data_IF_799008882385
#
_entry.id   IF_799008882385
#
_cell.length_a   1.000
_cell.length_b   1.000
_cell.length_c   1.000
_cell.angle_alpha   90.00
_cell.angle_beta   90.00
_cell.angle_gamma   90.00
#
_symmetry.space_group_name_H-M   'P 1'
#
loop_
_entity.id
_entity.type
_entity.pdbx_description
1 polymer ?
#
# COMPACT_ATOMS: atom_id res chain seq x y z
N UNK A 1 4.97 -24.17 -13.72
CA UNK A 1 4.47 -22.69 -13.55
C UNK A 1 3.33 -22.50 -14.80
N UNK A 2 3.08 -23.14 -15.74
CA UNK A 2 1.97 -22.68 -16.47
C UNK A 2 0.50 -22.99 -16.41
N UNK A 3 0.46 -24.35 -15.43
CA UNK A 3 -0.40 -24.96 -15.17
C UNK A 3 -1.37 -24.75 -14.09
N UNK A 4 -1.17 -23.52 -13.32
CA UNK A 4 -2.25 -23.11 -12.24
C UNK A 4 -2.94 -21.86 -12.42
N UNK A 5 -2.10 -21.00 -13.57
CA UNK A 5 -2.89 -19.48 -13.89
C UNK A 5 -3.83 -20.06 -14.75
N UNK A 6 -4.69 -21.19 -15.47
CA UNK A 6 -5.48 -21.62 -16.38
C UNK A 6 -6.87 -21.97 -15.94
N UNK A 7 -6.81 -22.27 -14.22
CA UNK A 7 -7.53 -23.38 -13.81
C UNK A 7 -8.36 -22.25 -12.90
N UNK A 8 -7.85 -20.73 -12.37
CA UNK A 8 -8.66 -18.86 -12.02
C UNK A 8 -9.23 -18.63 -12.70
N UNK A 9 -9.18 -18.68 -13.95
CA UNK A 9 -9.92 -18.03 -15.07
C UNK A 9 -10.96 -18.85 -15.34
N UNK A 10 -11.17 -20.09 -15.26
CA UNK A 10 -12.15 -20.69 -15.29
C UNK A 10 -13.53 -20.88 -14.35
N UNK A 11 -13.33 -20.32 -12.92
CA UNK A 11 -13.90 -20.51 -11.92
C UNK A 11 -14.70 -19.34 -11.32
N UNK A 12 -14.83 -18.17 -13.00
CA UNK A 12 -15.43 -17.39 -12.33
C UNK A 12 -16.80 -16.82 -13.18
N UNK A 13 -17.43 -17.81 -14.00
CA UNK A 13 -18.02 -17.82 -15.31
C UNK A 13 -19.49 -18.63 -14.51
N UNK A 14 -19.36 -19.11 -13.86
CA UNK A 14 -20.67 -20.50 -13.20
C UNK A 14 -21.27 -19.92 -12.00
N UNK A 15 -22.08 -18.72 -12.40
CA UNK A 15 -23.54 -19.05 -11.57
C UNK A 15 -24.25 -18.44 -12.22
N UNK A 16 -25.30 -18.74 -12.84
CA UNK A 16 -26.42 -18.48 -13.70
C UNK A 16 -27.84 -18.07 -12.41
N UNK A 17 -27.40 -16.55 -12.34
CA UNK A 17 -28.53 -16.23 -11.48
C UNK A 17 -30.08 -16.37 -12.31
N UNK A 18 -31.19 -17.34 -11.81
CA UNK A 18 -32.10 -17.60 -11.79
C UNK A 18 -33.45 -16.21 -11.76
N UNK A 19 -33.37 -15.15 -12.85
CA UNK A 19 -34.19 -14.22 -13.12
C UNK A 19 -35.03 -14.75 -13.73
N UNK A 20 -36.29 -15.07 -13.12
CA UNK A 20 -37.64 -15.59 -13.90
C UNK A 20 -38.32 -14.26 -14.09
N UNK A 21 -38.23 -13.80 -15.70
CA UNK A 21 -38.84 -12.95 -16.53
C UNK A 21 -40.16 -13.94 -16.47
N UNK A 22 -41.00 -13.58 -16.12
CA UNK A 22 -42.69 -13.94 -16.87
C UNK A 22 -43.70 -12.66 -17.27
N UNK A 23 -43.26 -12.76 -18.35
CA UNK A 23 -44.38 -11.39 -18.84
C UNK A 23 -44.78 -11.36 -19.87
N UNK A 24 -45.70 -11.98 -20.51
CA UNK A 24 -46.45 -12.57 -21.45
C UNK A 24 -47.07 -11.95 -22.33
N UNK A 25 -46.28 -11.37 -23.47
CA UNK A 25 -46.84 -10.16 -24.56
C UNK A 25 -47.77 -11.22 -25.40
N UNK A 26 -48.86 -10.71 -25.29
CA UNK A 26 -49.96 -11.19 -26.33
C UNK A 26 -49.81 -11.31 -27.59
N UNK A 27 -49.46 -11.94 -28.58
CA UNK A 27 -48.99 -11.27 -30.13
C UNK A 27 -50.41 -10.72 -30.38
N UNK A 28 -49.93 -10.02 -31.20
CA UNK A 28 -50.99 -9.70 -32.63
C UNK A 28 -50.28 -9.37 -33.56
N UNK A 29 -50.40 -11.04 -34.86
CA UNK A 29 -49.55 -10.74 -35.92
C UNK A 29 -49.86 -9.70 -36.56
N UNK A 30 -49.47 -8.45 -36.74
CA UNK A 30 -48.60 -7.23 -37.87
C UNK A 30 -47.69 -8.52 -38.51
N UNK A 31 -48.38 -8.56 -39.54
CA UNK A 31 -47.01 -9.44 -40.74
C UNK A 31 -46.21 -7.82 -41.36
N UNK A 32 -45.46 -7.95 -40.79
CA UNK A 32 -43.95 -7.19 -41.47
C UNK A 32 -43.27 -7.37 -42.40
N UNK A 33 -43.21 -6.80 -43.08
CA UNK A 33 -42.49 -7.12 -44.43
C UNK A 33 -41.28 -7.31 -44.13
N UNK A 34 -41.28 -9.19 -44.56
CA UNK A 34 -39.89 -9.97 -44.24
C UNK A 34 -38.96 -9.17 -45.18
N UNK A 35 -38.24 -7.95 -44.78
CA UNK A 35 -36.76 -7.61 -45.19
C UNK A 35 -35.66 -8.36 -45.05
N UNK A 36 -35.07 -8.89 -45.84
CA UNK A 36 -34.37 -9.98 -45.67
C UNK A 36 -33.09 -9.60 -45.02
N UNK A 37 -32.79 -9.89 -43.73
CA UNK A 37 -31.39 -9.52 -43.32
C UNK A 37 -30.35 -9.59 -44.29
N UNK A 38 -29.86 -8.59 -44.51
CA UNK A 38 -28.78 -8.36 -45.32
C UNK A 38 -27.12 -8.49 -44.89
N UNK A 39 -26.30 -9.60 -45.75
CA UNK A 39 -25.09 -9.87 -44.87
C UNK A 39 -24.26 -9.01 -44.48
N UNK A 40 -24.86 -7.70 -45.25
CA UNK A 40 -23.84 -6.34 -45.06
C UNK A 40 -24.35 -5.82 -43.64
N UNK A 41 -25.51 -6.31 -43.26
CA UNK A 41 -25.78 -5.43 -42.23
C UNK A 41 -25.41 -6.19 -41.01
N UNK A 42 -25.31 -7.68 -41.18
CA UNK A 42 -24.36 -9.13 -40.08
C UNK A 42 -22.94 -8.31 -40.40
N UNK A 43 -22.50 -8.22 -40.91
CA UNK A 43 -20.88 -7.54 -41.42
C UNK A 43 -21.03 -6.47 -40.29
N UNK A 44 -21.73 -5.12 -40.39
CA UNK A 44 -21.45 -4.07 -40.09
C UNK A 44 -21.60 -4.24 -38.09
N UNK A 45 -22.46 -5.05 -38.01
CA UNK A 45 -23.28 -5.61 -36.51
C UNK A 45 -22.02 -5.69 -35.83
N UNK A 46 -21.19 -6.74 -36.44
CA UNK A 46 -19.94 -7.55 -36.11
C UNK A 46 -19.09 -6.56 -35.86
N UNK A 47 -18.90 -5.45 -36.76
CA UNK A 47 -17.87 -4.39 -36.54
C UNK A 47 -18.13 -3.74 -36.00
N UNK A 48 -19.46 -3.01 -35.30
CA UNK A 48 -19.66 -2.20 -34.06
C UNK A 48 -19.40 -3.11 -33.00
N UNK A 49 -19.73 -4.19 -33.08
CA UNK A 49 -19.39 -4.89 -31.48
C UNK A 49 -18.02 -5.18 -31.35
N UNK A 50 -17.09 -5.00 -32.40
CA UNK A 50 -15.84 -5.82 -32.31
C UNK A 50 -15.16 -4.12 -31.62
N UNK A 51 -15.88 -2.73 -32.28
CA UNK A 51 -15.39 -2.05 -31.99
C UNK A 51 -15.99 -1.58 -30.44
N UNK A 52 -17.54 -1.65 -30.18
CA UNK A 52 -17.58 -1.24 -28.72
C UNK A 52 -16.60 -1.98 -27.63
N UNK A 53 -16.41 -3.44 -27.65
CA UNK A 53 -15.76 -4.11 -27.58
C UNK A 53 -14.30 -3.44 -27.13
N UNK A 54 -13.75 -2.81 -28.13
CA UNK A 54 -12.21 -2.53 -27.84
C UNK A 54 -12.07 -0.91 -26.81
N UNK A 55 -13.14 -0.70 -26.74
CA UNK A 55 -13.41 0.51 -26.78
C UNK A 55 -13.18 0.41 -24.82
N UNK A 56 -14.04 -0.52 -24.61
CA UNK A 56 -14.38 -0.94 -22.95
C UNK A 56 -13.73 -1.71 -21.88
N UNK A 57 -12.52 -2.28 -22.95
CA UNK A 57 -11.69 -2.67 -22.45
C UNK A 57 -10.49 -2.08 -21.70
N UNK A 58 -10.00 -0.87 -22.49
CA UNK A 58 -8.71 -0.01 -21.51
C UNK A 58 -9.36 0.73 -20.08
N UNK A 59 -10.46 0.72 -20.05
CA UNK A 59 -11.05 1.52 -18.79
C UNK A 59 -10.93 0.57 -17.71
N UNK A 60 -11.54 -0.62 -17.54
CA UNK A 60 -11.63 -1.63 -16.93
C UNK A 60 -10.32 -2.17 -16.01
N UNK A 61 -9.55 -2.35 -16.98
CA UNK A 61 -7.82 -2.69 -16.56
C UNK A 61 -7.06 -1.40 -15.67
N UNK A 62 -7.65 -0.45 -16.46
CA UNK A 62 -7.15 0.83 -15.70
C UNK A 62 -8.10 1.16 -13.77
N UNK A 63 -9.00 0.79 -13.78
CA UNK A 63 -10.01 1.15 -12.35
C UNK A 63 -9.63 -0.38 -11.74
N UNK A 64 -9.04 -1.59 -12.40
CA UNK A 64 -8.82 -2.64 -11.59
C UNK A 64 -7.01 -2.65 -11.00
N UNK A 65 -6.26 -1.75 -12.00
CA UNK A 65 -4.89 -1.43 -11.41
C UNK A 65 -5.09 -0.30 -10.55
N UNK A 66 -5.82 0.34 -10.16
CA UNK A 66 -5.96 1.78 -9.47
C UNK A 66 -6.38 1.15 -7.42
N UNK A 67 -7.09 0.22 -7.74
CA UNK A 67 -7.94 -0.81 -6.69
C UNK A 67 -6.85 -1.11 -6.14
N UNK A 68 -5.87 -2.35 -6.72
CA UNK A 68 -4.39 -2.66 -6.17
C UNK A 68 -3.81 -1.44 -5.92
N UNK A 69 -3.47 -0.76 -6.40
CA UNK A 69 -2.25 0.46 -5.81
C UNK A 69 -3.10 0.98 -4.63
N UNK A 70 -4.39 1.40 -4.73
CA UNK A 70 -4.86 1.96 -3.69
C UNK A 70 -4.81 0.79 -1.92
N UNK A 71 -5.22 -0.27 -2.09
CA UNK A 71 -5.10 -1.24 -1.04
C UNK A 71 -3.82 -0.99 -0.82
N UNK A 72 -2.46 -1.40 -1.59
CA UNK A 72 -1.02 -1.01 -0.70
C UNK A 72 -0.98 0.17 -0.29
N UNK A 73 -1.47 1.04 -1.13
CA UNK A 73 -1.01 1.99 0.06
C UNK A 73 -1.58 2.42 1.21
N UNK A 74 -2.96 1.72 1.35
CA UNK A 74 -4.06 1.72 2.56
C UNK A 74 -3.09 1.05 3.65
N UNK A 75 -2.52 -0.43 3.60
CA UNK A 75 -1.65 -1.28 4.23
C UNK A 75 -0.75 -0.33 4.33
N UNK A 76 0.25 -0.12 3.39
CA UNK A 76 1.39 0.77 4.04
C UNK A 76 1.12 1.98 4.80
N UNK A 77 -0.25 2.31 4.96
CA UNK A 77 -0.39 3.20 5.60
C UNK A 77 -0.91 2.70 7.41
N UNK A 78 -1.26 1.81 7.20
CA UNK A 78 -2.38 0.79 8.59
C UNK A 78 -0.74 0.31 9.04
N UNK A 79 0.32 -0.29 8.58
CA UNK A 79 1.77 -0.39 8.73
C UNK A 79 2.39 0.62 9.49
N UNK A 80 2.32 2.04 8.95
CA UNK A 80 3.07 2.89 9.70
C UNK A 80 2.48 3.81 10.84
N UNK A 81 1.29 3.49 11.21
CA UNK A 81 0.19 4.03 12.07
C UNK A 81 0.69 3.41 13.39
N UNK A 82 0.48 1.65 12.89
CA UNK A 82 0.84 0.71 14.08
C UNK A 82 2.01 1.02 14.29
N UNK A 83 3.08 0.93 13.69
CA UNK A 83 4.61 1.33 13.99
C UNK A 83 4.60 2.75 15.29
N UNK A 84 4.09 3.64 14.79
CA UNK A 84 4.11 4.72 15.83
C UNK A 84 2.80 4.17 16.93
N UNK A 85 2.00 3.76 16.96
CA UNK A 85 1.18 3.31 18.11
C UNK A 85 2.03 2.41 19.07
N UNK A 86 2.72 1.03 18.63
CA UNK A 86 3.87 0.93 19.23
C UNK A 86 4.78 1.37 20.31
N UNK A 87 5.40 2.08 19.31
CA UNK A 87 6.57 3.30 20.08
C UNK A 87 5.91 3.70 21.06
N UNK A 88 4.36 4.55 20.79
CA UNK A 88 3.92 5.45 21.67
C UNK A 88 3.46 4.55 22.95
N UNK A 89 3.32 3.63 22.72
CA UNK A 89 2.68 2.12 23.87
C UNK A 89 3.88 1.84 24.51
N UNK A 90 5.15 1.57 24.09
CA UNK A 90 6.11 1.53 25.12
C UNK A 90 6.68 2.39 25.75
N UNK A 91 6.49 3.88 25.21
CA UNK A 91 6.88 4.99 26.20
C UNK A 91 6.05 5.03 27.04
N UNK A 92 4.48 5.08 26.69
CA UNK A 92 3.73 5.19 27.75
C UNK A 92 3.75 4.32 29.01
N UNK A 93 4.27 3.01 28.73
CA UNK A 93 4.16 2.76 29.58
C UNK A 93 5.92 2.05 30.61
N UNK A 94 6.60 3.61 30.32
CA UNK A 94 7.94 3.62 30.60
C UNK A 94 8.80 2.50 30.51
N UNK A 95 8.46 1.54 29.46
CA UNK A 95 9.56 0.56 29.20
C UNK A 95 10.64 1.62 27.91
N UNK A 96 10.59 2.49 27.58
CA UNK A 96 11.25 3.50 26.95
C UNK A 96 12.81 3.60 26.68
N UNK A 97 13.52 2.45 26.91
CA UNK A 97 15.20 2.45 27.13
C UNK A 97 15.60 2.86 25.63
N UNK A 98 16.76 3.45 25.39
CA UNK A 98 17.41 4.02 24.36
C UNK A 98 18.00 3.01 23.43
N UNK A 99 17.60 1.52 23.72
CA UNK A 99 17.94 0.04 22.82
C UNK A 99 17.04 0.09 21.91
N UNK A 100 15.76 -0.31 22.71
CA UNK A 100 14.23 -0.60 22.42
C UNK A 100 13.57 1.03 21.07
N UNK A 101 14.56 2.37 21.82
CA UNK A 101 13.20 3.38 20.74
C UNK A 101 14.24 3.20 19.45
N UNK A 102 13.50 3.77 18.28
CA UNK A 102 14.36 3.95 17.12
C UNK A 102 15.68 4.81 17.33
N UNK A 103 15.95 4.65 16.88
CA UNK A 103 17.70 5.10 16.27
C UNK A 103 17.65 6.47 16.34
N UNK A 104 18.28 7.51 16.97
CA UNK A 104 18.45 8.87 17.54
C UNK A 104 19.18 9.41 16.00
N UNK A 105 18.68 10.71 15.22
CA UNK A 105 19.62 11.25 14.49
C UNK A 105 19.80 12.13 15.37
N UNK A 106 21.22 12.29 15.20
CA UNK A 106 22.67 13.14 16.08
C UNK A 106 21.90 14.67 15.47
N UNK A 107 21.48 15.03 14.46
CA UNK A 107 21.85 16.41 14.19
C UNK A 107 20.61 16.98 14.03
N UNK A 108 20.22 18.11 14.35
CA UNK A 108 19.07 18.72 14.94
C UNK A 108 17.72 18.75 14.09
N UNK A 109 16.96 18.45 15.48
CA UNK A 109 15.51 18.08 15.35
C UNK A 109 14.56 18.91 13.99
N UNK A 110 15.19 20.11 13.72
CA UNK A 110 14.33 20.44 12.58
C UNK A 110 14.68 20.15 11.26
N UNK A 111 15.21 19.31 10.58
CA UNK A 111 15.65 18.72 10.00
C UNK A 111 15.38 16.99 9.32
N UNK A 112 14.50 16.43 10.05
CA UNK A 112 14.17 14.96 9.73
C UNK A 112 13.43 14.34 8.31
N UNK A 113 13.23 15.24 8.03
CA UNK A 113 12.69 15.27 6.16
C UNK A 113 13.83 14.76 5.56
N UNK A 114 14.77 15.70 5.88
CA UNK A 114 16.24 15.45 5.11
C UNK A 114 17.11 14.32 5.32
N UNK A 115 16.35 13.88 6.43
CA UNK A 115 17.43 12.10 6.63
C UNK A 115 17.31 11.57 4.86
N UNK A 116 18.37 10.97 4.70
CA UNK A 116 18.04 9.90 3.81
C UNK A 116 17.39 8.64 3.52
N UNK A 117 17.17 7.92 2.09
CA UNK A 117 16.66 6.36 2.25
C UNK A 117 17.13 5.48 2.79
N UNK A 118 16.82 4.60 3.22
CA UNK A 118 17.58 3.23 3.60
C UNK A 118 18.75 2.91 2.63
N UNK A 119 20.05 2.60 3.56
CA UNK A 119 20.97 2.39 2.06
C UNK A 119 21.15 0.66 2.34
N UNK A 120 20.20 0.24 3.34
CA UNK A 120 20.66 -1.15 3.66
C UNK A 120 18.99 -2.28 4.48
N UNK A 121 18.49 -2.89 3.25
CA UNK A 121 17.61 -3.46 3.91
C UNK A 121 18.33 -5.20 5.11
N UNK A 122 17.58 -4.99 5.85
CA UNK A 122 17.43 -5.96 6.60
C UNK A 122 17.60 -7.35 6.37
N UNK A 123 17.50 -8.32 6.31
CA UNK A 123 17.75 -9.76 5.83
C UNK A 123 16.30 -10.36 6.58
N UNK A 124 15.05 -10.56 5.82
CA UNK A 124 14.02 -11.23 5.73
C UNK A 124 14.14 -12.63 6.70
N UNK A 125 15.80 -13.26 6.33
CA UNK A 125 14.98 -14.92 6.90
C UNK A 125 15.54 -14.57 8.52
N UNK A 126 16.01 -13.26 8.68
CA UNK A 126 16.32 -13.32 10.23
C UNK A 126 15.56 -12.17 10.86
N UNK A 127 15.53 -10.72 10.42
CA UNK A 127 14.41 -10.20 10.65
C UNK A 127 13.27 -9.74 10.38
N UNK A 128 12.60 -10.97 9.94
CA UNK A 128 11.15 -10.94 9.01
C UNK A 128 10.32 -10.78 10.33
N UNK A 129 9.15 -9.66 10.22
CA UNK A 129 7.97 -8.84 11.33
C UNK A 129 6.96 -9.57 10.70
N UNK A 130 6.11 -10.64 10.93
CA UNK A 130 4.85 -11.12 10.56
C UNK A 130 3.96 -10.89 11.65
N UNK A 131 2.74 -10.95 11.35
CA UNK A 131 1.61 -11.64 12.54
C UNK A 131 1.84 -12.65 12.49
N UNK A 132 2.06 -13.85 11.31
CA UNK A 132 2.47 -15.20 11.93
C UNK A 132 3.70 -15.98 12.31
N UNK A 133 3.00 -16.39 13.74
CA UNK A 133 4.38 -17.73 14.00
C UNK A 133 5.37 -17.73 13.74
N UNK A 134 4.83 -18.45 12.54
CA UNK A 134 5.90 -19.67 11.10
C UNK A 134 7.10 -18.40 10.95
N UNK A 135 6.44 -17.30 10.53
CA UNK A 135 7.26 -16.43 9.99
C UNK A 135 8.06 -15.46 10.79
N UNK A 136 7.61 -14.87 11.70
CA UNK A 136 7.81 -13.98 12.78
C UNK A 136 9.13 -14.54 13.03
N UNK A 137 10.02 -13.81 12.52
CA UNK A 137 11.72 -13.80 13.02
C UNK A 137 12.14 -12.82 13.68
N UNK A 138 11.35 -11.78 13.76
CA UNK A 138 11.72 -10.30 14.63
C UNK A 138 12.47 -10.47 16.08
N UNK A 139 13.69 -10.22 16.15
CA UNK A 139 14.39 -10.16 17.61
C UNK A 139 13.91 -8.76 18.21
N UNK A 140 12.92 -8.86 19.15
CA UNK A 140 12.66 -7.62 19.55
C UNK A 140 13.39 -6.79 20.44
N UNK A 141 14.76 -7.05 20.55
CA UNK A 141 15.72 -6.36 21.45
C UNK A 141 16.67 -5.95 19.85
N UNK A 142 16.68 -5.89 18.82
CA UNK A 142 17.13 -5.40 17.31
C UNK A 142 16.30 -4.57 17.20
N UNK A 143 16.48 -2.82 16.91
CA UNK A 143 16.44 -1.90 16.49
C UNK A 143 17.07 -1.77 15.34
N UNK A 144 16.42 -1.39 14.00
CA UNK A 144 17.07 -0.92 13.08
C UNK A 144 17.52 0.29 13.02
N UNK A 145 19.33 0.57 12.49
CA UNK A 145 19.44 1.99 12.26
C UNK A 145 19.31 2.82 11.53
N UNK A 146 19.20 4.09 11.54
CA UNK A 146 18.67 5.06 10.97
C UNK A 146 18.72 4.91 9.32
N UNK A 147 20.00 4.23 8.78
CA UNK A 147 19.96 3.97 7.46
C UNK A 147 19.31 2.04 6.99
N UNK A 148 18.73 1.90 7.78
CA UNK A 148 18.42 0.18 7.51
C UNK A 148 16.65 0.12 7.53
N UNK A 149 16.27 -0.50 6.68
CA UNK A 149 14.89 -0.84 6.51
C UNK A 149 14.20 -2.62 7.37
N UNK A 150 13.52 -2.15 8.07
CA UNK A 150 13.39 -3.72 8.47
C UNK A 150 12.02 -4.23 7.51
N UNK A 151 12.09 -5.91 7.59
CA UNK A 151 10.95 -6.45 6.54
C UNK A 151 9.90 -6.66 7.48
N UNK A 152 9.08 -6.50 6.48
CA UNK A 152 7.52 -6.81 7.69
C UNK A 152 6.52 -7.76 6.18
N UNK A 153 6.18 -8.76 6.39
CA UNK A 153 4.91 -9.63 6.12
C UNK A 153 3.79 -8.98 6.79
N UNK A 154 2.70 -9.20 5.71
CA UNK A 154 1.89 -8.79 6.46
C UNK A 154 0.28 -10.13 6.04
N UNK A 155 0.57 -10.28 5.11
CA UNK A 155 -0.48 -11.91 4.94
C UNK A 155 0.02 -13.37 5.41
N UNK A 156 1.21 -12.60 5.92
CA UNK A 156 1.28 -14.37 6.57
C UNK A 156 2.43 -15.43 5.28
N UNK A 157 2.11 -16.54 5.56
CA UNK A 157 2.95 -17.37 4.61
C UNK A 157 2.04 -17.56 3.24
N UNK A 158 2.95 -17.27 1.94
CA UNK A 158 2.73 -16.72 0.97
C UNK A 158 1.52 -18.27 0.00
N UNK A 159 1.44 -18.38 -1.07
CA UNK A 159 0.47 -19.62 -1.92
C UNK A 159 2.07 -20.38 -2.03
N UNK A 160 2.87 -20.49 -1.88
CA UNK A 160 4.03 -20.95 -2.09
C UNK A 160 4.71 -21.42 -0.87
N UNK A 161 4.62 -21.19 0.22
CA UNK A 161 4.56 -21.29 1.62
C UNK A 161 6.00 -20.42 2.02
N UNK A 162 6.46 -19.75 1.50
CA UNK A 162 7.69 -19.09 1.84
C UNK A 162 7.50 -17.76 2.50
N UNK A 163 7.95 -17.13 3.40
CA UNK A 163 7.82 -15.82 4.28
C UNK A 163 8.35 -14.68 3.98
N UNK A 164 8.03 -13.96 2.46
CA UNK A 164 8.95 -13.27 2.44
C UNK A 164 7.99 -11.45 2.40
N UNK A 165 9.02 -10.55 2.58
CA UNK A 165 8.68 -9.31 3.09
C UNK A 165 7.38 -8.56 1.93
N UNK A 166 6.45 -8.50 2.77
CA UNK A 166 5.76 -7.33 1.40
C UNK A 166 6.13 -5.98 1.68
N UNK A 167 6.52 -5.40 2.63
CA UNK A 167 6.85 -3.89 2.92
C UNK A 167 8.33 -3.90 3.95
N UNK A 168 8.72 -2.40 3.75
CA UNK A 168 10.01 -2.36 4.51
C UNK A 168 9.99 -1.03 5.66
N UNK A 169 10.25 -1.10 6.71
CA UNK A 169 9.95 -0.15 7.65
C UNK A 169 11.08 0.87 7.78
N UNK A 170 11.49 1.72 7.80
CA UNK A 170 12.35 2.57 8.61
C UNK A 170 11.82 3.78 9.40
N UNK A 171 12.09 3.38 10.57
CA UNK A 171 11.59 4.35 11.70
C UNK A 171 12.76 4.82 12.52
N UNK A 172 12.78 6.19 12.42
CA UNK A 172 14.32 6.88 13.20
C UNK A 172 13.45 8.19 13.77
N UNK A 173 14.01 8.70 14.79
CA UNK A 173 13.76 9.83 16.55
C UNK A 173 14.42 11.05 16.13
N UNK A 174 13.95 12.07 16.34
CA UNK A 174 14.84 13.50 16.45
C UNK A 174 14.52 13.57 18.13
N UNK A 175 15.65 14.32 18.25
CA UNK A 175 15.36 14.78 20.06
C UNK A 175 14.72 15.56 20.27
N UNK A 176 14.07 16.14 20.58
CA UNK A 176 13.09 17.47 20.95
C UNK A 176 13.42 18.09 22.13
N UNK A 177 14.31 17.06 23.28
CA UNK A 177 14.74 18.15 24.56
C UNK A 177 16.19 17.79 24.57
N UNK A 178 17.00 18.68 24.66
CA UNK A 178 18.43 19.01 24.48
C UNK A 178 19.08 18.18 25.90
N UNK A 179 18.27 18.50 27.23
CA UNK A 179 18.77 17.84 28.19
C UNK A 179 18.55 16.07 28.18
N UNK A 180 18.35 15.25 27.13
CA UNK A 180 18.33 13.78 27.48
C UNK A 180 17.44 13.09 27.73
N UNK A 181 16.23 13.74 28.15
CA UNK A 181 14.53 12.61 28.12
C UNK A 181 14.48 12.18 27.10
N UNK A 182 14.21 10.23 26.93
CA UNK A 182 13.53 10.08 25.66
C UNK A 182 12.56 10.11 25.77
N UNK A 183 11.91 11.18 26.31
CA UNK A 183 10.07 11.13 26.77
C UNK A 183 9.59 12.51 25.38
N UNK A 184 10.79 12.92 25.07
CA UNK A 184 10.41 13.82 23.83
C UNK A 184 10.93 13.87 23.00
N UNK A 185 10.53 13.28 21.46
CA UNK A 185 10.75 13.09 20.52
C UNK A 185 9.74 13.37 19.33
N UNK A 186 10.45 14.00 18.08
CA UNK A 186 9.67 13.82 16.71
C UNK A 186 10.17 12.31 16.49
N UNK A 187 8.85 11.01 16.18
CA UNK A 187 8.75 10.13 15.35
C UNK A 187 8.60 10.49 13.76
N UNK A 188 9.76 9.78 13.04
CA UNK A 188 9.40 9.68 11.30
C UNK A 188 9.41 8.30 10.89
N UNK A 189 8.37 7.53 10.18
CA UNK A 189 8.47 6.34 10.00
C UNK A 189 7.87 6.35 8.62
N UNK A 190 8.69 5.76 7.58
CA UNK A 190 8.55 5.42 6.07
C UNK A 190 8.51 4.08 6.32
N UNK A 191 7.45 3.18 5.06
CA UNK A 191 7.20 2.58 4.09
C UNK A 191 7.66 2.28 3.46
N UNK A 192 8.22 1.66 2.85
CA UNK A 192 8.31 1.11 1.32
C UNK A 192 8.00 0.01 1.18
N UNK A 193 7.57 -0.26 -0.17
CA UNK A 193 7.53 -1.76 -1.12
C UNK A 193 8.44 -2.54 -1.05
N UNK A 194 8.18 -3.97 -0.78
CA UNK A 194 8.83 -5.15 -1.25
C UNK A 194 9.88 -5.12 -2.22
N UNK A 195 9.59 -4.04 -3.32
CA UNK A 195 9.91 -4.00 -4.27
C UNK A 195 11.47 -3.34 -4.34
N UNK A 196 11.36 -2.48 -3.54
CA UNK A 196 12.36 -1.20 -3.09
C UNK A 196 13.96 -1.86 -2.54
N UNK A 197 13.85 -2.70 -2.32
CA UNK A 197 14.85 -3.85 -1.71
C UNK A 197 15.58 -3.52 -3.23
N UNK A 198 14.89 -3.85 -4.44
CA UNK A 198 16.11 -4.50 -5.70
C UNK A 198 16.29 -3.38 -6.23
N UNK A 199 16.09 -1.88 -5.41
CA UNK A 199 16.53 -0.75 -6.45
C UNK A 199 17.74 0.22 -5.97
N UNK A 200 18.91 0.83 -6.91
CA UNK A 200 20.05 1.45 -6.47
C UNK A 200 19.82 2.45 -6.08
N UNK A 201 18.65 3.61 -6.15
CA UNK A 201 17.79 4.74 -6.09
C UNK A 201 17.16 4.76 -5.49
N UNK A 202 16.87 5.10 -4.43
CA UNK A 202 15.79 5.36 -3.34
C UNK A 202 15.74 7.17 -3.23
N UNK A 203 13.85 7.30 -3.17
CA UNK A 203 13.34 8.40 -2.78
C UNK A 203 13.20 8.35 -0.86
N UNK A 204 12.97 10.05 -0.88
CA UNK A 204 12.50 9.74 0.67
C UNK A 204 11.04 10.62 0.54
N UNK A 205 10.67 11.17 -0.48
CA UNK A 205 9.36 11.96 -0.59
C UNK A 205 8.31 10.46 -0.90
N UNK A 206 7.08 10.92 -0.54
CA UNK A 206 6.22 9.61 -0.56
C UNK A 206 5.91 9.49 -2.24
N UNK A 207 5.66 8.21 -2.34
CA UNK A 207 5.10 8.05 -3.92
C UNK A 207 3.85 8.76 -3.82
N UNK A 208 4.08 9.28 -5.79
CA UNK A 208 2.66 9.79 -6.10
C UNK A 208 1.82 8.36 -6.73
N UNK A 209 0.58 8.24 -6.14
CA UNK A 209 -0.18 7.46 -6.42
C UNK A 209 -1.39 7.75 -7.65
N UNK A 210 -0.36 8.61 -8.43
CA UNK A 210 -0.89 8.92 -9.88
C UNK A 210 -1.18 8.25 -11.03
N UNK A 211 -2.05 7.88 -11.52
CA UNK A 211 -1.99 7.05 -12.79
C UNK A 211 -1.07 7.49 -13.92
N UNK A 212 -0.13 8.43 -13.86
CA UNK A 212 0.63 9.02 -14.84
C UNK A 212 2.08 8.72 -14.26
N UNK A 213 2.01 8.40 -12.74
CA UNK A 213 3.60 8.44 -12.30
C UNK A 213 3.85 7.19 -12.73
N UNK A 214 4.43 7.07 -13.64
CA UNK A 214 4.75 5.56 -14.15
C UNK A 214 5.23 4.31 -12.87
N UNK A 215 5.20 3.18 -13.15
CA UNK A 215 5.79 2.40 -12.29
C UNK A 215 6.73 2.60 -11.25
N UNK A 216 7.91 3.12 -11.71
CA UNK A 216 9.14 3.47 -11.07
C UNK A 216 9.14 4.35 -9.76
N UNK A 217 7.69 5.32 -9.49
CA UNK A 217 7.82 5.92 -8.28
C UNK A 217 7.67 4.89 -6.80
N UNK A 218 7.02 4.01 -7.37
CA UNK A 218 6.56 3.30 -6.09
C UNK A 218 7.56 1.98 -5.51
N UNK A 219 8.47 1.90 -6.73
CA UNK A 219 9.45 0.67 -6.83
C UNK A 219 10.49 1.76 -5.71
N UNK A 220 10.73 3.17 -5.70
CA UNK A 220 12.04 3.86 -5.35
C UNK A 220 11.81 4.84 -4.17
N UNK A 221 10.27 5.19 -3.98
CA UNK A 221 10.04 6.29 -3.10
C UNK A 221 8.81 5.37 -1.95
N UNK A 222 8.89 5.70 -1.12
CA UNK A 222 7.87 5.29 0.44
C UNK A 222 6.59 5.34 0.11
N UNK A 223 5.70 4.30 0.41
CA UNK A 223 4.30 4.51 -0.15
C UNK A 223 3.57 5.08 1.26
N UNK A 224 4.12 4.91 2.39
CA UNK A 224 3.73 6.21 3.28
C UNK A 224 4.58 6.56 3.92
N UNK A 225 4.49 8.26 4.27
CA UNK A 225 5.86 8.73 5.33
C UNK A 225 4.65 9.43 6.17
N UNK A 226 4.94 8.72 7.84
CA UNK A 226 4.10 9.86 9.18
C UNK A 226 5.31 10.05 9.81
N UNK A 227 5.07 11.81 10.15
CA UNK A 227 5.54 12.39 10.96
C UNK A 227 4.61 12.56 12.41
N UNK A 228 5.55 12.26 13.59
CA UNK A 228 4.58 12.38 14.59
C UNK A 228 5.63 13.10 15.90
N UNK A 229 5.37 14.17 16.47
CA UNK A 229 5.59 14.97 17.63
C UNK A 229 4.84 14.60 18.49
N UNK A 230 5.75 14.08 20.01
CA UNK A 230 5.68 13.40 20.89
C UNK A 230 5.90 14.97 21.98
N UNK A 231 5.44 15.36 22.83
CA UNK A 231 5.63 16.03 23.70
C UNK A 231 5.23 16.38 25.00
N UNK A 232 5.67 15.44 26.00
CA UNK A 232 5.38 15.39 27.04
C UNK A 232 5.06 16.25 28.44
N UNK A 233 5.21 17.33 28.02
CA UNK A 233 5.75 18.08 29.12
C UNK A 233 3.93 19.27 29.20
N UNK A 234 3.06 18.36 27.88
CA UNK A 234 1.96 19.22 27.85
C UNK A 234 0.64 18.32 28.74
N UNK A 235 0.92 17.35 29.61
CA UNK A 235 0.25 16.20 30.57
C UNK A 235 -1.08 16.88 31.28
N UNK A 236 -1.68 18.31 30.94
CA UNK A 236 -2.78 18.80 31.41
C UNK A 236 -3.51 19.10 30.47
N UNK A 237 -3.79 19.22 29.42
CA UNK A 237 -4.48 20.17 28.50
C UNK A 237 -3.91 19.82 27.07
N UNK A 238 -5.12 19.12 26.26
CA UNK A 238 -4.91 19.32 24.76
C UNK A 238 -3.59 17.99 24.34
N UNK A 239 -4.09 16.69 24.16
CA UNK A 239 -3.78 16.02 22.82
C UNK A 239 -4.40 16.03 21.72
N UNK A 240 -3.49 17.32 21.19
CA UNK A 240 -3.44 17.40 19.26
C UNK A 240 -2.64 16.70 18.86
N UNK A 241 -2.68 15.08 18.69
CA UNK A 241 -1.85 14.43 17.47
C UNK A 241 -3.00 14.79 16.37
N UNK A 242 -2.48 15.92 15.71
CA UNK A 242 -2.99 15.84 14.05
C UNK A 242 -2.26 14.88 13.47
N UNK A 243 -2.34 14.02 12.54
CA UNK A 243 -1.12 13.11 12.28
C UNK A 243 -0.80 14.08 10.99
N UNK A 244 -0.34 14.57 10.04
CA UNK A 244 -0.16 15.49 9.14
C UNK A 244 0.06 14.36 8.20
N UNK A 245 -0.86 14.00 7.58
CA UNK A 245 -1.05 13.29 6.36
C UNK A 245 -0.69 14.17 5.10
N UNK A 246 0.89 13.48 4.88
CA UNK A 246 0.68 14.28 3.55
C UNK A 246 0.14 13.61 2.45
N UNK A 247 -0.96 14.03 1.86
CA UNK A 247 -1.89 13.57 0.84
C UNK A 247 -0.53 13.96 -0.43
N UNK A 248 -0.50 13.16 -1.24
CA UNK A 248 0.01 13.34 -2.22
C UNK A 248 -0.78 14.84 -3.15
N UNK A 249 -0.42 15.81 -3.77
CA UNK A 249 -1.07 16.98 -4.47
C UNK A 249 -1.87 16.38 -5.28
N UNK A 250 -3.64 16.65 -5.13
CA UNK A 250 -4.70 16.16 -5.98
C UNK A 250 -4.92 16.71 -7.32
N UNK A 251 -3.92 15.77 -8.12
CA UNK A 251 -3.81 16.77 -9.42
C UNK A 251 -5.65 16.97 -10.30
N UNK A 252 -5.90 18.24 -9.84
CA UNK A 252 -7.17 19.23 -10.57
C UNK A 252 -6.71 18.68 -11.74
N UNK A 253 -7.40 18.06 -12.59
CA UNK A 253 -7.52 17.52 -14.09
C UNK A 253 -8.42 19.35 -14.68
N UNK A 254 -7.65 20.23 -15.31
CA UNK A 254 -8.17 21.07 -15.87
C UNK A 254 -8.24 21.04 -17.61
#
# INVERSE_FOLDING_TARGET
MKSMLLKTLLSCVAQPGRFLYSARTKGESSQLPEEGLTLLECVVAIAVIALTGAMIGPPLVMAAATRVQNRRAEQAQQLAQGEVDRIRAMVVQGNATAELLPKLVEESVTNLEAQGAPDTFLADNTYLRSPNTTCNKYDTTKVAAINEALPVDVNGPDADGNCEADFYIQAFRGNLDPTGNNQDFQLMVRVYSAQAKDQETLGVEPAGLSFTSGNGEYWTKPLAVLSTIKNLLGAIGMISSTPTISYPPTVVSS
#
